data_IF_767697215292
#
_entry.id   IF_767697215292
#
_cell.length_a   1.000
_cell.length_b   1.000
_cell.length_c   1.000
_cell.angle_alpha   90.00
_cell.angle_beta   90.00
_cell.angle_gamma   90.00
#
_symmetry.space_group_name_H-M   'P 1'
#
loop_
_entity.id
_entity.type
_entity.pdbx_description
1 polymer ?
#
# COMPACT_ATOMS: atom_id res chain seq x y z
N UNK A 1 -3.15 16.13 -10.36
CA UNK A 1 -4.53 14.83 -10.59
C UNK A 1 -3.88 13.95 -10.36
N UNK A 2 -4.29 12.91 -9.62
CA UNK A 2 -3.39 11.01 -9.11
C UNK A 2 -4.15 10.17 -9.95
N UNK A 3 -3.28 9.42 -10.22
CA UNK A 3 -4.18 7.95 -10.52
C UNK A 3 -4.45 7.14 -9.64
N UNK A 4 -5.51 6.19 -9.41
CA UNK A 4 -5.39 5.63 -7.95
C UNK A 4 -5.60 3.78 -8.51
N UNK A 5 -4.95 3.56 -8.43
CA UNK A 5 -4.78 1.67 -8.63
C UNK A 5 -5.58 0.98 -7.13
N UNK A 6 -6.85 0.35 -7.36
CA UNK A 6 -7.41 -0.68 -6.03
C UNK A 6 -6.90 -2.28 -6.77
N UNK A 7 -6.64 -2.97 -5.87
CA UNK A 7 -6.48 -3.91 -5.35
C UNK A 7 -7.71 -4.29 -4.44
N UNK A 8 -8.41 -5.58 -4.99
CA UNK A 8 -9.08 -5.79 -3.28
C UNK A 8 -9.40 -7.54 -3.45
N UNK A 9 -8.72 -7.94 -2.18
CA UNK A 9 -9.12 -9.28 -2.12
C UNK A 9 -10.44 -9.66 -1.54
N UNK A 10 -10.57 -11.13 -1.68
CA UNK A 10 -12.06 -11.46 -0.63
C UNK A 10 -12.05 -12.85 0.90
N UNK A 11 -11.07 -12.51 0.76
CA UNK A 11 -10.18 -12.94 2.24
C UNK A 11 -10.94 -12.68 3.39
N UNK A 12 -10.57 -13.68 4.99
CA UNK A 12 -11.28 -13.60 5.84
C UNK A 12 -11.15 -12.63 6.32
N UNK A 13 -10.67 -11.24 5.55
CA UNK A 13 -10.25 -9.77 6.49
C UNK A 13 -9.01 -9.98 7.68
N UNK A 14 -8.49 -8.91 7.59
CA UNK A 14 -7.24 -8.63 8.64
C UNK A 14 -7.36 -8.73 9.80
N UNK A 15 -8.45 -8.79 10.41
CA UNK A 15 -9.04 -8.63 11.84
C UNK A 15 -8.90 -9.72 12.39
N UNK A 16 -9.20 -10.95 11.49
CA UNK A 16 -9.81 -12.14 11.77
C UNK A 16 -8.48 -13.41 11.73
N UNK A 17 -7.61 -12.36 10.17
CA UNK A 17 -6.06 -13.32 9.84
C UNK A 17 -5.29 -13.00 11.08
N UNK A 18 -5.26 -11.43 12.11
CA UNK A 18 -4.69 -11.29 13.17
C UNK A 18 -5.12 -11.91 14.58
N UNK A 19 -6.19 -12.53 14.70
CA UNK A 19 -6.76 -13.47 15.68
C UNK A 19 -6.13 -14.77 15.49
N UNK A 20 -5.72 -15.50 14.57
CA UNK A 20 -5.22 -16.59 14.10
C UNK A 20 -4.06 -16.70 14.07
N UNK A 21 -3.20 -15.56 14.16
CA UNK A 21 -1.89 -15.57 13.88
C UNK A 21 -1.55 -16.35 15.49
N UNK A 22 -0.46 -17.30 15.74
CA UNK A 22 0.32 -17.69 16.67
C UNK A 22 1.10 -16.21 17.07
N UNK A 23 1.78 -16.30 18.39
CA UNK A 23 2.67 -15.26 19.24
C UNK A 23 3.75 -15.02 18.61
N UNK A 24 4.16 -15.97 18.00
CA UNK A 24 5.38 -15.99 17.28
C UNK A 24 5.54 -15.48 15.89
N UNK A 25 4.04 -15.35 14.99
CA UNK A 25 3.80 -14.94 13.93
C UNK A 25 3.39 -13.43 14.02
N UNK A 26 2.65 -13.28 15.66
CA UNK A 26 2.24 -11.59 15.66
C UNK A 26 3.64 -10.92 16.04
N UNK A 27 4.63 -11.17 15.52
CA UNK A 27 6.18 -10.31 16.18
C UNK A 27 6.47 -10.41 14.90
N UNK A 28 6.39 -10.76 13.69
CA UNK A 28 6.59 -10.44 12.59
C UNK A 28 5.67 -9.49 11.84
N UNK A 29 5.90 -8.41 12.34
CA UNK A 29 4.96 -7.65 10.78
C UNK A 29 5.36 -8.25 9.75
N UNK A 30 4.59 -7.65 8.50
CA UNK A 30 4.71 -8.61 7.12
C UNK A 30 6.15 -7.81 6.38
N UNK A 31 7.13 -8.48 6.02
CA UNK A 31 8.33 -8.18 5.50
C UNK A 31 7.59 -7.10 3.97
N UNK A 32 6.64 -7.59 3.47
CA UNK A 32 6.21 -7.03 2.79
C UNK A 32 6.53 -5.43 2.82
N UNK A 33 5.15 -5.21 3.51
CA UNK A 33 4.75 -4.16 3.95
C UNK A 33 5.97 -3.09 4.28
N UNK A 34 6.91 -3.56 4.93
CA UNK A 34 7.44 -2.50 5.61
C UNK A 34 8.80 -2.84 4.42
N UNK A 35 9.14 -3.21 3.54
CA UNK A 35 9.65 -3.28 2.06
C UNK A 35 8.96 -1.95 0.84
N UNK A 36 7.61 -2.23 1.32
CA UNK A 36 7.03 -1.59 0.06
C UNK A 36 7.15 0.08 1.06
N UNK A 37 7.01 0.51 2.61
CA UNK A 37 7.01 1.69 2.81
C UNK A 37 8.32 2.09 2.36
N UNK A 38 9.36 1.62 2.87
CA UNK A 38 10.97 2.03 2.69
C UNK A 38 11.01 2.12 1.30
N UNK A 39 10.55 1.97 -0.31
CA UNK A 39 11.27 1.69 -1.66
C UNK A 39 9.95 3.19 -1.93
N UNK A 40 9.12 3.29 -1.07
CA UNK A 40 7.86 4.54 -1.29
C UNK A 40 8.92 5.77 -0.91
N UNK A 41 9.67 5.21 0.65
CA UNK A 41 10.34 6.45 1.33
C UNK A 41 11.14 7.29 0.04
N UNK A 42 11.84 6.29 -0.48
CA UNK A 42 13.09 6.30 -1.26
C UNK A 42 12.51 7.19 -2.49
N UNK A 43 11.34 6.92 -3.43
CA UNK A 43 11.20 7.49 -4.51
C UNK A 43 10.34 8.48 -4.34
N UNK A 44 9.94 9.12 -3.17
CA UNK A 44 9.37 9.89 -2.86
C UNK A 44 10.20 11.29 -3.09
N UNK A 45 11.53 11.12 -2.26
CA UNK A 45 12.92 11.53 -1.93
C UNK A 45 13.35 11.83 -3.36
N UNK A 46 14.02 10.82 -4.03
CA UNK A 46 14.60 11.03 -5.26
C UNK A 46 13.59 11.89 -6.08
N UNK A 47 12.59 11.43 -6.36
CA UNK A 47 11.68 12.23 -7.45
C UNK A 47 10.77 13.46 -6.97
N UNK A 48 11.19 13.76 -5.83
CA UNK A 48 10.24 15.04 -5.28
C UNK A 48 8.72 14.73 -5.58
N UNK A 49 8.39 13.26 -5.69
CA UNK A 49 7.00 13.00 -5.33
C UNK A 49 6.22 12.23 -4.77
N UNK A 50 5.08 12.48 -4.39
CA UNK A 50 4.22 12.20 -2.99
C UNK A 50 2.54 10.50 -3.04
N UNK A 51 3.99 9.44 -4.02
CA UNK A 51 3.48 8.34 -4.04
C UNK A 51 2.86 7.80 -2.56
N UNK A 52 1.62 7.18 -2.23
CA UNK A 52 1.47 6.74 -1.63
C UNK A 52 0.64 5.00 -1.56
N UNK A 53 0.60 4.53 -0.52
CA UNK A 53 -0.12 3.39 -0.25
C UNK A 53 -0.96 3.20 1.13
N UNK A 54 -2.60 3.04 0.49
CA UNK A 54 -3.04 2.84 1.86
C UNK A 54 -3.89 1.10 1.47
N UNK A 55 -3.88 0.72 2.64
CA UNK A 55 -4.98 -0.04 3.10
C UNK A 55 -6.20 -0.26 4.13
N UNK A 56 -7.14 -0.95 3.76
CA UNK A 56 -8.48 -0.60 4.23
C UNK A 56 -8.99 -1.91 4.62
N UNK A 57 -9.79 -2.37 5.35
CA UNK A 57 -10.61 -3.48 5.53
C UNK A 57 -11.53 -2.96 4.79
N UNK A 58 -12.31 -3.95 4.04
CA UNK A 58 -13.87 -4.59 3.22
C UNK A 58 -14.34 -4.53 4.32
N UNK A 59 -15.81 -3.84 4.31
CA UNK A 59 -16.94 -4.02 5.16
C UNK A 59 -17.30 -5.47 5.76
N UNK A 60 -17.95 -5.70 6.87
CA UNK A 60 -17.80 -7.31 7.03
C UNK A 60 -16.67 -8.06 7.40
N UNK A 61 -15.72 -7.72 7.54
CA UNK A 61 -14.14 -8.22 7.76
C UNK A 61 -14.12 -9.03 6.50
N UNK A 62 -14.80 -8.71 5.43
CA UNK A 62 -15.02 -9.66 4.20
C UNK A 62 -13.66 -9.83 2.89
N UNK A 63 -12.37 -8.91 3.64
CA UNK A 63 -11.27 -9.07 2.56
C UNK A 63 -10.21 -7.48 2.86
N UNK A 64 -9.76 -7.27 2.00
CA UNK A 64 -8.20 -6.37 1.93
C UNK A 64 -8.47 -5.19 0.64
N UNK A 65 -8.98 -3.83 1.18
CA UNK A 65 -8.44 -3.14 0.06
C UNK A 65 -7.30 -2.30 0.13
N UNK A 66 -6.41 -2.75 -1.07
CA UNK A 66 -4.87 -1.76 -1.08
C UNK A 66 -5.09 -0.87 -2.57
N UNK A 67 -4.98 0.48 -1.74
CA UNK A 67 -5.08 1.59 -2.80
C UNK A 67 -3.57 2.09 -3.12
N UNK A 68 -3.14 2.56 -4.36
CA UNK A 68 -1.92 3.03 -4.56
C UNK A 68 -2.47 4.35 -5.88
N UNK A 69 -2.16 5.63 -4.64
CA UNK A 69 -2.12 7.15 -5.13
C UNK A 69 -0.46 6.84 -6.08
N UNK A 70 -0.63 7.42 -7.24
CA UNK A 70 0.18 7.81 -8.39
C UNK A 70 0.04 9.18 -8.77
N UNK A 71 0.91 10.84 -8.54
CA UNK A 71 0.69 11.32 -8.62
C UNK A 71 1.16 11.22 -10.52
N UNK A 72 0.08 12.14 -11.32
CA UNK A 72 0.19 11.96 -12.37
C UNK A 72 0.94 13.60 -12.73
N UNK A 73 1.89 13.72 -13.37
CA UNK A 73 2.74 14.54 -13.25
C UNK A 73 2.24 15.05 -15.49
N UNK A 74 1.89 16.20 -15.61
CA UNK A 74 1.90 16.81 -16.75
C UNK A 74 3.36 16.43 -17.45
N UNK A 75 4.24 15.64 -18.02
CA UNK A 75 5.62 16.25 -18.47
C UNK A 75 5.35 16.85 -19.97
N UNK A 76 5.51 18.74 -19.33
CA UNK A 76 6.02 19.23 -20.10
C UNK A 76 7.59 18.58 -20.72
N UNK A 77 8.05 18.21 -21.61
CA UNK A 77 9.01 17.65 -22.64
C UNK A 77 9.78 19.19 -22.15
N UNK A 78 10.22 19.42 -21.21
CA UNK A 78 11.73 20.22 -21.84
C UNK A 78 12.91 19.72 -22.84
N UNK A 79 12.29 19.05 -24.19
CA UNK A 79 13.54 18.92 -24.84
C UNK A 79 14.83 19.48 -24.38
N UNK A 80 16.06 18.96 -24.22
CA UNK A 80 17.01 20.42 -24.45
C UNK A 80 17.17 20.80 -25.82
#
# INVERSE_FOLDING_TARGET
SNLVVEVTDNGIGRKRSAALKTENQRKHNSTGISNIEERLSIINKVYNKQYRVTISDLEADAGTRVSIYLPLTNVKHHQP
#
